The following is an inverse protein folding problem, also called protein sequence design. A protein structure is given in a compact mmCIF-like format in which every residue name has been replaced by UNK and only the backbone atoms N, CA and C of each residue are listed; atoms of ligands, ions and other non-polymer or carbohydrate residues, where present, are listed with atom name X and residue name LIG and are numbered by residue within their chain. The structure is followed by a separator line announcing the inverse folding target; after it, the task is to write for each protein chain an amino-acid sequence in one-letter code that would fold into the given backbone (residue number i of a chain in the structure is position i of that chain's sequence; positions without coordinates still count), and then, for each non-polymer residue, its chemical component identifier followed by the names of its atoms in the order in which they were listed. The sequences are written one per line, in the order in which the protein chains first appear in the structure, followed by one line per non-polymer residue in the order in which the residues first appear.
data_IF_160456603339
#
_entry.id   IF_160456603339
#
_cell.length_a   1.000
_cell.length_b   1.000
_cell.length_c   1.000
_cell.angle_alpha   90.00
_cell.angle_beta   90.00
_cell.angle_gamma   90.00
#
_symmetry.space_group_name_H-M   'P 1'
#
loop_
_entity.id
_entity.type
_entity.pdbx_description
1 polymer ?
#
# COMPACT_ATOMS: atom_id res chain seq x y z
N UNK A 1 23.15 -16.53 55.77
CA UNK A 1 24.59 -16.24 56.75
C UNK A 1 25.38 -15.44 54.93
N UNK A 2 25.66 -14.28 55.85
CA UNK A 2 26.94 -14.49 56.03
C UNK A 2 28.03 -13.36 55.22
N UNK A 3 28.03 -12.46 54.45
CA UNK A 3 28.63 -11.47 55.42
C UNK A 3 29.79 -10.69 54.54
N UNK A 4 30.39 -9.63 54.68
CA UNK A 4 31.19 -9.09 55.13
C UNK A 4 31.94 -8.48 53.49
N UNK A 5 31.88 -6.65 53.15
CA UNK A 5 32.62 -5.89 54.06
C UNK A 5 34.44 -5.76 54.21
N UNK A 6 34.81 -4.62 53.71
CA UNK A 6 35.93 -3.76 54.09
C UNK A 6 36.72 -3.02 53.00
N UNK A 7 36.01 -1.79 53.26
CA UNK A 7 37.21 -0.76 53.93
C UNK A 7 38.59 -0.23 53.38
N UNK A 8 38.30 0.86 52.66
CA UNK A 8 39.28 2.04 53.50
C UNK A 8 40.54 1.87 53.33
N UNK A 9 41.26 3.14 52.41
CA UNK A 9 42.21 4.01 53.42
C UNK A 9 42.78 4.96 52.48
N UNK A 10 42.63 6.03 52.90
CA UNK A 10 43.36 7.22 52.73
C UNK A 10 44.53 6.98 53.22
N UNK A 11 45.50 8.22 52.16
CA UNK A 11 46.56 8.92 53.25
C UNK A 11 46.96 10.03 52.28
N UNK A 12 46.85 11.13 52.81
CA UNK A 12 47.50 12.65 53.51
C UNK A 12 48.88 12.73 53.41
N UNK A 13 49.86 13.44 53.03
CA UNK A 13 50.60 14.25 53.40
C UNK A 13 51.43 14.91 52.18
N UNK A 14 51.48 16.43 52.15
CA UNK A 14 51.72 17.78 53.30
C UNK A 14 53.24 17.72 52.71
N UNK A 15 53.37 19.28 52.59
CA UNK A 15 54.13 20.53 51.80
C UNK A 15 55.52 20.57 51.88
N UNK A 16 56.28 20.94 51.18
CA UNK A 16 57.05 21.49 51.54
C UNK A 16 57.45 22.88 50.51
N UNK A 17 57.39 24.10 50.85
CA UNK A 17 57.87 25.71 50.75
C UNK A 17 59.58 25.58 50.58
N UNK A 18 59.89 26.00 50.01
CA UNK A 18 61.24 26.67 49.69
C UNK A 18 60.88 28.07 48.75
N UNK A 19 61.23 29.08 49.30
CA UNK A 19 61.46 30.18 48.23
C UNK A 19 62.83 30.46 48.16
N UNK A 20 63.31 30.87 46.84
CA UNK A 20 64.73 31.67 46.57
C UNK A 20 64.49 32.70 45.34
N UNK A 21 64.97 33.53 45.32
CA UNK A 21 64.94 34.95 44.63
C UNK A 21 66.48 34.93 44.13
N UNK A 22 66.21 35.94 42.85
CA UNK A 22 66.92 36.66 42.19
C UNK A 22 67.16 36.13 40.72
N UNK A 23 66.85 36.62 39.64
CA UNK A 23 67.70 38.04 39.67
C UNK A 23 67.12 38.35 37.65
N UNK A 24 66.50 39.34 37.59
CA UNK A 24 66.40 40.19 36.55
C UNK A 24 67.11 39.92 35.29
N UNK A 25 66.85 39.70 33.66
CA UNK A 25 67.69 40.20 32.85
C UNK A 25 66.05 40.18 31.74
N UNK A 26 65.80 41.03 31.37
CA UNK A 26 65.22 41.87 30.33
C UNK A 26 65.69 41.48 29.18
N UNK A 27 65.11 40.52 28.04
CA UNK A 27 65.55 40.48 26.92
C UNK A 27 63.85 40.95 26.19
N UNK A 28 63.71 42.22 25.43
CA UNK A 28 62.68 42.22 24.71
C UNK A 28 62.74 41.80 23.35
N UNK A 29 62.53 39.97 23.26
CA UNK A 29 62.09 39.01 21.67
C UNK A 29 60.80 40.20 21.66
N UNK A 30 60.46 40.77 20.67
CA UNK A 30 59.38 40.94 20.17
C UNK A 30 59.20 39.91 19.33
N UNK A 31 58.04 38.17 19.90
CA UNK A 31 57.94 37.77 18.63
C UNK A 31 56.03 38.77 18.46
N UNK A 32 56.20 38.84 17.09
CA UNK A 32 55.04 38.96 16.59
C UNK A 32 54.12 37.81 16.07
N UNK A 33 53.09 37.63 16.96
CA UNK A 33 52.52 36.46 16.71
C UNK A 33 51.28 36.54 16.03
N UNK A 34 51.44 36.07 14.64
CA UNK A 34 50.08 36.55 13.59
C UNK A 34 49.58 35.29 14.22
N UNK A 35 48.49 35.95 14.78
CA UNK A 35 47.04 35.07 14.85
C UNK A 35 46.59 34.48 13.92
N UNK A 36 47.08 33.94 12.74
CA UNK A 36 46.16 33.23 12.20
C UNK A 36 44.72 32.40 12.44
N UNK A 37 43.79 33.68 12.48
CA UNK A 37 42.93 33.11 13.07
C UNK A 37 42.13 32.34 11.42
N UNK A 38 42.37 30.76 12.09
CA UNK A 38 41.72 29.68 11.48
C UNK A 38 40.29 29.94 11.24
N UNK A 39 39.92 30.21 9.70
CA UNK A 39 38.57 30.55 9.21
C UNK A 39 38.25 28.96 9.41
N UNK A 40 37.20 28.46 10.47
CA UNK A 40 36.65 27.71 10.28
C UNK A 40 35.48 27.17 9.20
N UNK A 41 36.36 26.04 8.90
CA UNK A 41 35.55 26.30 7.22
C UNK A 41 34.14 25.83 7.50
N UNK A 42 33.07 26.40 6.80
CA UNK A 42 31.80 26.76 6.84
C UNK A 42 31.48 24.76 7.14
N UNK A 43 30.20 24.41 7.76
CA UNK A 43 29.61 23.33 7.25
C UNK A 43 29.45 22.75 6.65
N UNK A 44 29.57 21.73 6.08
CA UNK A 44 29.28 20.29 4.58
C UNK A 44 27.26 21.05 4.58
N UNK A 45 27.68 21.58 3.67
CA UNK A 45 25.96 21.89 2.86
C UNK A 45 25.47 20.65 3.20
N UNK A 46 24.09 20.82 3.62
CA UNK A 46 23.27 19.56 3.89
C UNK A 46 23.27 19.09 2.91
N UNK A 47 23.05 17.34 2.67
CA UNK A 47 23.13 16.48 1.45
C UNK A 47 21.67 16.87 0.84
N UNK A 48 20.80 16.93 -0.28
CA UNK A 48 19.69 17.11 -0.84
C UNK A 48 19.11 15.74 -0.66
N UNK A 49 18.06 15.22 -0.16
CA UNK A 49 17.69 14.15 0.33
C UNK A 49 17.44 13.44 -0.92
N UNK A 50 17.22 12.06 -1.95
CA UNK A 50 16.87 12.13 -3.07
C UNK A 50 15.56 11.96 -3.37
N UNK A 51 15.70 12.29 -4.46
CA UNK A 51 14.07 11.97 -4.76
C UNK A 51 13.63 10.56 -4.84
N UNK A 52 12.08 10.65 -4.17
CA UNK A 52 11.28 9.11 -4.33
C UNK A 52 11.02 9.26 -5.62
N UNK A 53 10.91 7.07 -5.57
CA UNK A 53 11.24 6.85 -6.66
C UNK A 53 9.21 5.48 -6.70
N UNK A 54 8.63 5.75 -7.66
CA UNK A 54 7.57 5.15 -7.30
C UNK A 54 7.92 3.64 -8.17
N UNK A 55 7.67 2.49 -7.94
CA UNK A 55 8.29 1.44 -8.78
C UNK A 55 7.53 1.40 -9.97
N UNK A 56 7.87 1.32 -10.90
CA UNK A 56 7.40 1.06 -12.21
C UNK A 56 6.12 0.74 -13.13
N UNK A 57 5.85 -0.64 -11.78
CA UNK A 57 4.66 -1.77 -11.95
C UNK A 57 3.50 -1.12 -11.40
N UNK A 58 4.06 0.25 -10.38
CA UNK A 58 2.89 0.68 -9.90
C UNK A 58 2.34 2.05 -10.52
N UNK A 59 2.88 2.70 -11.45
CA UNK A 59 2.96 4.12 -12.12
C UNK A 59 1.99 4.18 -12.70
N UNK A 60 0.97 2.67 -13.25
CA UNK A 60 -0.68 2.73 -13.57
C UNK A 60 -1.40 2.30 -12.89
N UNK A 61 -1.35 2.47 -11.57
CA UNK A 61 -2.48 2.29 -10.13
C UNK A 61 -3.03 3.35 -10.55
N UNK A 62 -3.91 3.98 -10.25
CA UNK A 62 -4.98 4.71 -9.37
C UNK A 62 -5.58 3.77 -8.05
N UNK A 63 -5.25 4.31 -6.90
CA UNK A 63 -6.19 3.88 -5.94
C UNK A 63 -7.05 4.42 -5.80
N UNK A 64 -8.13 3.26 -5.56
CA UNK A 64 -9.54 3.69 -4.88
C UNK A 64 -9.90 5.26 -4.53
N UNK A 65 -10.68 5.58 -4.18
CA UNK A 65 -11.00 6.72 -3.07
C UNK A 65 -11.12 6.03 -1.85
N UNK A 66 -10.80 7.01 -0.50
CA UNK A 66 -11.11 6.49 0.43
C UNK A 66 -12.19 6.20 1.29
N UNK A 67 -12.83 5.73 1.93
CA UNK A 67 -14.31 5.92 2.69
C UNK A 67 -13.55 6.88 4.12
N UNK A 68 -14.56 6.93 5.14
CA UNK A 68 -14.48 8.00 6.40
C UNK A 68 -14.07 7.16 7.36
N UNK A 69 -13.35 5.90 7.53
CA UNK A 69 -12.61 5.38 8.11
C UNK A 69 -11.56 4.87 7.75
N UNK A 70 -10.98 5.40 6.60
CA UNK A 70 -9.67 5.44 6.18
C UNK A 70 -9.61 3.73 5.11
N UNK A 71 -10.31 3.18 4.97
CA UNK A 71 -10.40 1.69 4.42
C UNK A 71 -10.24 2.28 2.57
N UNK A 72 -10.17 1.89 1.43
CA UNK A 72 -9.88 1.90 0.14
C UNK A 72 -11.52 1.69 -0.26
N UNK A 73 -12.26 2.27 -1.01
CA UNK A 73 -13.51 2.35 -1.72
C UNK A 73 -13.89 1.35 -3.25
N UNK A 74 -12.79 -0.27 -2.39
CA UNK A 74 -12.94 -1.30 -3.62
C UNK A 74 -14.27 -1.86 -4.10
N UNK A 75 -14.03 -2.72 -4.81
CA UNK A 75 -15.23 -3.43 -5.38
C UNK A 75 -15.94 -4.69 -4.52
N UNK A 76 -14.89 -5.08 -2.80
CA UNK A 76 -14.76 -5.72 -1.97
C UNK A 76 -15.61 -4.68 -0.52
N UNK A 77 -15.70 -3.21 -0.70
CA UNK A 77 -15.91 -2.70 0.30
C UNK A 77 -17.27 -2.70 0.42
N UNK A 78 -17.64 -2.81 1.47
CA UNK A 78 -18.91 -2.71 2.28
C UNK A 78 -19.81 -3.92 1.74
N UNK A 79 -19.38 -5.03 0.95
CA UNK A 79 -20.24 -5.70 0.65
C UNK A 79 -20.56 -6.65 2.05
N UNK A 80 -22.21 -7.48 1.72
CA UNK A 80 -22.89 -8.69 2.44
C UNK A 80 -21.78 -9.44 2.29
N UNK A 81 -22.31 -10.35 3.46
CA UNK A 81 -21.98 -11.71 3.77
C UNK A 81 -21.61 -13.00 2.62
N UNK A 82 -23.24 -12.70 1.77
CA UNK A 82 -23.16 -13.71 0.75
C UNK A 82 -23.00 -13.03 -1.01
N UNK A 83 -22.34 -11.88 -0.81
CA UNK A 83 -21.50 -11.03 -1.71
C UNK A 83 -19.98 -11.18 -1.76
N UNK A 84 -19.82 -11.38 -0.44
CA UNK A 84 -17.88 -11.76 0.22
C UNK A 84 -17.63 -13.41 -0.22
N UNK A 85 -18.71 -14.64 -0.31
CA UNK A 85 -18.20 -15.77 -0.77
C UNK A 85 -18.54 -15.30 -2.07
N UNK A 86 -20.05 -14.84 -2.66
CA UNK A 86 -19.34 -14.74 -4.31
C UNK A 86 -18.07 -14.28 -4.75
N UNK A 87 -17.59 -13.39 -4.22
CA UNK A 87 -16.02 -12.46 -4.20
C UNK A 87 -14.82 -13.75 -3.75
N UNK A 88 -15.04 -14.20 -3.16
CA UNK A 88 -13.69 -15.26 -2.96
C UNK A 88 -13.96 -16.46 -3.59
N UNK A 89 -14.70 -16.53 -3.95
CA UNK A 89 -15.14 -17.78 -5.61
C UNK A 89 -14.78 -16.90 -6.48
N UNK A 90 -15.09 -15.86 -6.81
CA UNK A 90 -14.68 -15.06 -8.51
C UNK A 90 -12.57 -14.96 -8.30
N UNK A 91 -12.45 -14.51 -7.30
CA UNK A 91 -11.07 -14.45 -7.00
C UNK A 91 -10.01 -16.02 -6.87
N UNK A 92 -10.45 -16.90 -6.16
CA UNK A 92 -9.88 -18.68 -6.75
C UNK A 92 -10.01 -18.73 -8.05
N UNK A 93 -10.95 -18.13 -8.82
CA UNK A 93 -11.41 -18.44 -10.28
C UNK A 93 -10.26 -18.05 -10.97
N UNK A 94 -9.78 -16.52 -10.70
CA UNK A 94 -8.99 -15.90 -11.66
C UNK A 94 -7.70 -16.12 -11.11
N UNK A 95 -7.64 -17.00 -10.00
CA UNK A 95 -5.83 -17.38 -9.54
C UNK A 95 -5.80 -18.70 -10.49
N UNK A 96 -7.29 -19.27 -10.34
CA UNK A 96 -7.26 -20.82 -10.78
C UNK A 96 -6.60 -20.81 -12.15
N UNK A 97 -6.83 -19.25 -13.19
CA UNK A 97 -6.46 -19.38 -14.36
C UNK A 97 -5.05 -18.25 -14.41
N UNK A 98 -4.66 -17.76 -13.83
CA UNK A 98 -3.72 -16.72 -13.76
C UNK A 98 -2.60 -17.31 -13.31
N UNK A 99 -2.69 -17.68 -12.39
CA UNK A 99 -1.49 -18.37 -11.38
C UNK A 99 -0.70 -19.07 -12.23
N UNK A 100 0.66 -19.25 -12.21
CA UNK A 100 1.30 -19.82 -12.84
C UNK A 100 2.55 -20.31 -12.49
N UNK A 101 3.12 -21.87 -11.96
CA UNK A 101 4.40 -21.73 -11.07
C UNK A 101 4.38 -23.29 -10.90
N UNK A 102 5.16 -23.57 -10.32
CA UNK A 102 5.54 -24.78 -9.36
C UNK A 102 4.71 -24.55 -8.12
N UNK A 103 4.29 -23.44 -7.45
CA UNK A 103 4.05 -23.18 -6.17
C UNK A 103 2.68 -23.03 -6.66
N UNK A 104 2.23 -22.85 -7.30
CA UNK A 104 0.78 -22.61 -7.47
C UNK A 104 0.00 -23.98 -8.10
N UNK A 105 0.59 -25.04 -8.89
CA UNK A 105 0.26 -26.38 -9.06
C UNK A 105 -0.77 -27.10 -8.02
N UNK A 106 -1.26 -26.75 -6.79
CA UNK A 106 -2.45 -26.60 -6.00
C UNK A 106 -3.69 -26.15 -6.20
N UNK A 107 -3.79 -25.22 -6.94
CA UNK A 107 -4.83 -23.93 -7.03
C UNK A 107 -5.67 -24.59 -7.81
N UNK A 108 -5.50 -24.99 -9.19
CA UNK A 108 -6.52 -25.38 -10.01
C UNK A 108 -7.42 -26.55 -9.35
N UNK A 109 -6.92 -27.70 -8.14
CA UNK A 109 -7.20 -28.90 -8.10
C UNK A 109 -8.28 -28.47 -6.74
N UNK A 110 -7.62 -27.47 -6.15
CA UNK A 110 -7.96 -26.80 -4.38
C UNK A 110 -9.47 -25.88 -5.27
N UNK A 111 -9.69 -25.33 -6.53
CA UNK A 111 -10.54 -24.88 -6.45
C UNK A 111 -11.59 -25.71 -6.80
N UNK A 112 -11.33 -26.58 -7.79
CA UNK A 112 -12.32 -27.42 -7.91
C UNK A 112 -12.84 -28.21 -6.77
N UNK A 113 -12.35 -28.33 -6.32
CA UNK A 113 -12.44 -29.26 -4.97
C UNK A 113 -13.34 -28.33 -4.26
N UNK A 114 -13.08 -27.03 -3.85
CA UNK A 114 -14.36 -25.98 -3.29
C UNK A 114 -15.13 -25.72 -4.03
N UNK A 115 -15.67 -25.67 -5.44
CA UNK A 115 -16.49 -25.90 -6.29
C UNK A 115 -17.19 -27.01 -5.91
N UNK A 116 -17.08 -27.93 -5.45
CA UNK A 116 -18.08 -29.48 -5.43
C UNK A 116 -18.29 -28.95 -3.78
N UNK A 117 -17.29 -29.32 -2.91
CA UNK A 117 -17.61 -28.87 -1.35
C UNK A 117 -18.61 -27.98 -1.07
N UNK A 118 -18.89 -26.81 -2.06
CA UNK A 118 -19.18 -25.58 -0.93
C UNK A 118 -20.54 -25.44 -2.41
N UNK A 119 -21.14 -26.07 -3.08
CA UNK A 119 -22.09 -26.01 -4.32
C UNK A 119 -23.36 -25.14 -3.62
N UNK A 120 -23.37 -25.66 -2.11
CA UNK A 120 -24.75 -25.63 -2.09
C UNK A 120 -24.66 -23.63 -1.40
N UNK A 121 -23.73 -23.57 -1.21
CA UNK A 121 -23.61 -21.98 -0.51
C UNK A 121 -23.50 -21.13 -1.78
N UNK A 122 -22.23 -21.72 -2.49
CA UNK A 122 -21.91 -20.65 -3.76
C UNK A 122 -23.12 -20.57 -4.54
N UNK A 123 -24.46 -21.60 -4.58
CA UNK A 123 -25.72 -21.52 -5.17
C UNK A 123 -26.35 -20.55 -4.76
N UNK A 124 -26.62 -20.76 -3.27
CA UNK A 124 -27.29 -20.04 -2.46
C UNK A 124 -26.64 -18.28 -2.70
N UNK A 125 -25.33 -18.22 -2.65
CA UNK A 125 -24.17 -16.53 -3.00
C UNK A 125 -24.97 -15.74 -4.74
N UNK A 126 -25.00 -17.11 -5.39
CA UNK A 126 -25.15 -16.38 -6.53
C UNK A 126 -26.78 -15.89 -6.83
N UNK A 127 -27.73 -16.36 -6.41
CA UNK A 127 -29.13 -16.14 -6.28
C UNK A 127 -29.18 -14.77 -5.56
N UNK A 128 -28.37 -14.59 -4.18
CA UNK A 128 -28.56 -13.76 -3.64
C UNK A 128 -27.76 -12.20 -4.25
N UNK A 129 -26.84 -12.66 -4.71
CA UNK A 129 -26.47 -10.92 -5.70
C UNK A 129 -26.92 -10.99 -6.73
N UNK A 130 -27.68 -11.75 -7.77
CA UNK A 130 -28.72 -11.88 -8.81
C UNK A 130 -29.94 -10.90 -8.15
N UNK A 131 -30.60 -11.39 -7.28
CA UNK A 131 -31.70 -11.04 -6.80
C UNK A 131 -31.69 -9.73 -6.46
N UNK A 132 -30.13 -9.34 -5.69
CA UNK A 132 -29.88 -7.73 -5.22
C UNK A 132 -29.79 -6.69 -6.53
N UNK A 133 -29.09 -7.16 -7.47
CA UNK A 133 -29.52 -6.57 -8.58
C UNK A 133 -30.53 -6.58 -9.47
N UNK A 134 -31.87 -7.64 -9.27
CA UNK A 134 -32.77 -7.05 -9.97
C UNK A 134 -34.06 -6.21 -8.93
N UNK A 135 -33.80 -6.20 -8.14
CA UNK A 135 -34.67 -5.75 -7.03
C UNK A 135 -33.93 -4.04 -7.35
N UNK A 136 -32.62 -3.72 -6.99
CA UNK A 136 -32.30 -2.46 -7.28
C UNK A 136 -32.81 -1.98 -8.88
N UNK A 137 -32.34 -2.54 -10.14
CA UNK A 137 -32.37 -2.22 -11.20
C UNK A 137 -33.72 -2.62 -12.26
N UNK A 138 -34.37 -3.08 -11.53
CA UNK A 138 -35.59 -3.80 -12.33
C UNK A 138 -35.14 -4.42 -13.48
N UNK A 139 -35.78 -4.18 -14.67
CA UNK A 139 -35.51 -5.03 -16.09
C UNK A 139 -33.92 -4.56 -16.89
N UNK A 140 -32.90 -3.99 -16.78
CA UNK A 140 -31.89 -3.96 -16.97
C UNK A 140 -30.61 -4.41 -16.04
N UNK A 141 -31.37 -5.06 -14.84
CA UNK A 141 -30.03 -5.80 -14.24
C UNK A 141 -29.45 -6.66 -14.62
N UNK A 142 -29.20 -7.24 -15.39
CA UNK A 142 -28.59 -8.59 -16.06
C UNK A 142 -27.02 -7.95 -16.76
N UNK A 143 -27.68 -6.45 -17.55
CA UNK A 143 -26.38 -5.89 -18.20
C UNK A 143 -25.29 -5.23 -16.66
N UNK A 144 -25.84 -4.57 -15.87
CA UNK A 144 -25.47 -4.35 -14.74
C UNK A 144 -24.73 -5.63 -13.46
N UNK A 145 -25.16 -6.30 -14.21
CA UNK A 145 -24.52 -7.71 -13.34
C UNK A 145 -23.44 -7.92 -13.87
N UNK A 146 -23.43 -8.30 -15.28
CA UNK A 146 -22.03 -8.70 -16.06
C UNK A 146 -21.27 -7.66 -16.02
N UNK A 147 -21.43 -6.23 -16.30
CA UNK A 147 -20.46 -5.36 -15.53
C UNK A 147 -19.85 -5.49 -14.26
N UNK A 148 -20.53 -5.40 -13.78
CA UNK A 148 -20.54 -5.88 -12.40
C UNK A 148 -19.06 -7.00 -12.16
N UNK A 149 -19.68 -8.25 -12.89
CA UNK A 149 -18.64 -9.64 -12.97
C UNK A 149 -17.19 -9.33 -13.51
N UNK A 150 -17.67 -8.56 -14.63
CA UNK A 150 -16.25 -7.93 -15.40
C UNK A 150 -15.36 -7.18 -14.33
N UNK A 151 -15.97 -6.23 -14.00
CA UNK A 151 -15.09 -5.46 -12.75
C UNK A 151 -14.55 -6.22 -11.36
N UNK A 152 -15.09 -7.35 -11.15
CA UNK A 152 -14.78 -8.20 -9.92
C UNK A 152 -13.74 -9.00 -10.42
N UNK A 153 -13.63 -9.40 -11.60
CA UNK A 153 -12.98 -10.37 -12.03
C UNK A 153 -11.25 -9.48 -12.59
N UNK A 154 -11.64 -8.39 -13.58
CA UNK A 154 -10.77 -7.09 -13.53
C UNK A 154 -9.58 -6.77 -12.07
N UNK A 155 -10.63 -6.72 -11.06
CA UNK A 155 -10.04 -6.26 -10.12
C UNK A 155 -8.96 -7.19 -9.44
N UNK A 156 -9.26 -8.53 -9.52
CA UNK A 156 -8.19 -9.77 -9.03
C UNK A 156 -7.16 -9.93 -10.05
N UNK A 157 -7.23 -9.47 -11.62
CA UNK A 157 -6.72 -10.02 -12.81
C UNK A 157 -5.16 -8.69 -12.44
N UNK A 158 -5.29 -7.91 -11.59
CA UNK A 158 -4.24 -6.68 -12.40
C UNK A 158 -2.96 -7.42 -11.89
N UNK A 159 -1.81 -6.91 -13.35
CA UNK A 159 -0.73 -7.79 -12.66
C UNK A 159 0.48 -7.35 -11.87
N UNK A 160 0.24 -5.82 -11.37
CA UNK A 160 0.92 -5.36 -10.13
C UNK A 160 0.62 -5.98 -9.08
N UNK A 161 -0.03 -6.43 -9.11
CA UNK A 161 -0.46 -7.35 -7.29
C UNK A 161 -0.21 -8.98 -7.68
N UNK A 162 -0.15 -9.36 -9.30
CA UNK A 162 -0.50 -11.17 -9.08
C UNK A 162 0.49 -12.00 -8.41
N UNK A 163 1.88 -11.45 -7.89
CA UNK A 163 2.65 -12.70 -6.95
C UNK A 163 2.21 -12.71 -5.73
N UNK A 164 1.87 -12.00 -5.13
CA UNK A 164 1.56 -11.46 -3.83
C UNK A 164 0.03 -12.49 -3.95
N UNK A 165 -1.04 -11.82 -4.98
CA UNK A 165 -2.01 -12.23 -4.80
C UNK A 165 -2.10 -13.83 -5.05
N UNK A 166 -1.20 -14.46 -6.43
CA UNK A 166 -1.41 -15.87 -6.31
C UNK A 166 -0.76 -16.72 -4.84
N UNK A 167 -0.08 -16.32 -4.08
CA UNK A 167 0.51 -16.42 -2.70
C UNK A 167 -0.41 -16.45 -1.77
N UNK A 168 -1.35 -15.55 -1.49
CA UNK A 168 -2.57 -15.54 -0.96
C UNK A 168 -4.06 -16.90 -1.42
N UNK A 169 -3.62 -16.78 -2.77
CA UNK A 169 -5.01 -17.96 -3.25
C UNK A 169 -4.41 -19.22 -2.97
N UNK A 170 -2.84 -19.71 -3.18
CA UNK A 170 -2.34 -20.77 -2.65
C UNK A 170 -3.03 -21.15 -0.99
N UNK A 171 -2.82 -20.14 -0.19
CA UNK A 171 -2.94 -20.35 1.17
C UNK A 171 -4.35 -20.57 1.33
N UNK A 172 -5.70 -20.18 0.77
CA UNK A 172 -6.84 -19.51 1.03
C UNK A 172 -8.00 -20.83 0.20
N UNK A 173 -7.44 -21.48 -0.98
CA UNK A 173 -7.99 -22.37 -1.83
C UNK A 173 -8.13 -23.34 -0.85
N UNK A 174 -7.63 -24.09 -0.39
CA UNK A 174 -7.34 -25.71 0.09
C UNK A 174 -8.10 -25.23 1.33
N UNK A 175 -8.10 -24.18 2.09
CA UNK A 175 -8.54 -23.85 3.42
C UNK A 175 -10.13 -23.96 3.19
N UNK A 176 -10.63 -22.93 1.49
CA UNK A 176 -11.96 -22.93 1.32
C UNK A 176 -12.63 -24.20 0.67
N UNK A 177 -11.67 -25.51 0.35
CA UNK A 177 -12.09 -26.67 -0.11
C UNK A 177 -12.32 -27.75 0.74
N UNK A 178 -11.90 -27.16 2.40
CA UNK A 178 -12.27 -27.92 3.26
C UNK A 178 -13.11 -27.57 4.38
N UNK A 179 -13.63 -26.30 4.01
CA UNK A 179 -14.45 -25.59 5.07
C UNK A 179 -15.57 -26.83 5.25
N UNK A 180 -16.23 -26.73 6.58
CA UNK A 180 -17.33 -27.63 6.81
C UNK A 180 -18.94 -27.22 6.10
N UNK A 181 -19.73 -27.87 5.65
CA UNK A 181 -21.50 -27.31 5.77
C UNK A 181 -21.68 -26.42 6.13
N UNK A 182 -22.15 -25.27 5.77
CA UNK A 182 -22.66 -23.91 6.14
C UNK A 182 -21.88 -23.12 7.09
N UNK A 183 -20.53 -23.35 6.65
CA UNK A 183 -19.34 -22.72 7.09
C UNK A 183 -18.85 -21.62 6.08
N UNK A 184 -19.07 -21.63 5.11
CA UNK A 184 -18.79 -20.99 4.09
C UNK A 184 -18.87 -19.28 3.80
N UNK A 185 -20.02 -19.00 4.65
CA UNK A 185 -20.07 -17.65 4.60
C UNK A 185 -19.32 -16.69 5.99
N UNK A 186 -18.89 -17.31 6.94
CA UNK A 186 -17.88 -17.14 7.67
C UNK A 186 -16.41 -17.32 7.22
N UNK A 187 -16.16 -18.29 6.83
CA UNK A 187 -15.00 -18.51 5.51
C UNK A 187 -14.82 -16.93 5.23
N UNK A 188 -15.93 -16.75 4.15
CA UNK A 188 -15.68 -16.06 2.86
C UNK A 188 -14.99 -14.73 3.80
N UNK A 189 -15.92 -14.15 4.73
CA UNK A 189 -15.65 -12.49 5.94
C UNK A 189 -14.02 -12.36 6.02
N UNK A 190 -13.38 -13.85 6.17
CA UNK A 190 -11.89 -13.91 6.44
C UNK A 190 -10.76 -14.11 5.68
N UNK A 191 -11.39 -14.67 4.63
CA UNK A 191 -10.53 -15.20 3.39
C UNK A 191 -10.54 -14.13 2.70
N UNK A 192 -11.85 -13.17 2.14
CA UNK A 192 -11.73 -12.04 1.30
C UNK A 192 -10.87 -10.81 1.63
N UNK A 193 -10.83 -10.55 2.82
CA UNK A 193 -9.54 -9.64 3.28
C UNK A 193 -8.01 -10.08 3.00
N UNK A 194 -7.73 -11.53 2.74
CA UNK A 194 -6.54 -12.50 2.63
C UNK A 194 -6.06 -11.51 0.93
N UNK A 195 -6.98 -12.35 0.51
CA UNK A 195 -7.17 -12.47 -1.25
C UNK A 195 -6.76 -10.55 -1.61
N UNK A 196 -7.36 -9.72 -0.98
CA UNK A 196 -7.43 -8.48 -1.54
C UNK A 196 -6.02 -7.71 -0.84
N UNK A 197 -5.70 -7.82 -0.12
CA UNK A 197 -4.40 -7.21 0.74
C UNK A 197 -3.25 -7.27 -0.13
N UNK A 198 -2.98 -8.27 -1.23
CA UNK A 198 -1.79 -7.54 -2.00
C UNK A 198 -2.17 -6.24 -2.89
N UNK A 199 -3.75 -5.97 -3.23
CA UNK A 199 -3.86 -4.50 -4.01
C UNK A 199 -3.99 -3.48 -3.29
N UNK A 200 -4.40 -3.97 -2.08
CA UNK A 200 -4.60 -2.77 -1.00
C UNK A 200 -2.94 -2.28 -0.41
N UNK A 201 -2.29 -3.37 -0.34
CA UNK A 201 -0.22 -2.95 -0.55
C UNK A 201 -0.06 -1.96 -1.83
N UNK A 202 -0.10 -2.05 -2.81
CA UNK A 202 -0.06 -1.77 -3.80
C UNK A 202 -0.60 0.01 -4.18
N UNK A 203 -1.81 -0.04 -3.65
CA UNK A 203 -2.46 1.01 -3.42
C UNK A 203 -2.29 2.12 -2.01
N UNK A 204 -1.54 1.59 -0.83
CA UNK A 204 -0.55 2.42 -0.14
C UNK A 204 0.49 2.36 -0.63
N UNK A 205 1.35 2.01 -1.00
CA UNK A 205 2.62 2.20 -2.20
C UNK A 205 2.49 3.07 -2.67
N UNK A 206 1.09 3.12 -3.82
CA UNK A 206 0.99 4.96 -4.15
C UNK A 206 0.79 5.82 -3.66
N UNK A 207 0.18 5.97 -2.48
CA UNK A 207 0.11 6.76 -1.67
C UNK A 207 1.01 7.34 -0.89
N UNK A 208 2.05 6.57 -0.14
CA UNK A 208 3.26 6.74 0.36
C UNK A 208 4.10 7.36 -0.61
N UNK A 209 4.09 7.34 -1.64
CA UNK A 209 4.99 7.46 -2.96
C UNK A 209 4.73 9.13 -2.60
N UNK A 210 3.27 9.54 -2.98
CA UNK A 210 2.38 10.86 -3.31
C UNK A 210 3.16 11.77 -2.18
N UNK A 211 2.44 11.13 -0.96
CA UNK A 211 3.44 11.84 0.27
C UNK A 211 4.74 12.29 0.09
N UNK A 212 5.70 11.39 -0.02
CA UNK A 212 6.42 11.36 0.27
C UNK A 212 7.44 12.03 -0.93
N UNK A 213 6.77 12.53 -1.87
CA UNK A 213 7.10 13.24 -3.07
C UNK A 213 6.64 14.77 -2.98
N UNK A 214 5.82 14.68 -2.12
CA UNK A 214 5.16 15.95 -1.86
C UNK A 214 6.03 17.05 -0.57
N UNK A 215 6.38 16.07 0.36
CA UNK A 215 7.63 16.66 0.92
C UNK A 215 8.43 17.08 0.53
N UNK A 216 9.15 15.88 -0.24
CA UNK A 216 10.46 16.16 -0.96
C UNK A 216 10.27 17.42 -1.47
N UNK A 217 9.50 17.78 -2.47
CA UNK A 217 9.33 19.00 -3.17
C UNK A 217 9.16 20.25 -2.63
N UNK A 218 8.33 20.08 -1.09
CA UNK A 218 8.25 21.30 -0.58
C UNK A 218 9.37 21.26 0.70
N UNK A 219 10.60 20.27 0.86
CA UNK A 219 11.79 20.47 0.74
C UNK A 219 12.59 21.52 0.06
N UNK A 220 12.76 21.23 -1.45
CA UNK A 220 13.20 21.76 -2.36
C UNK A 220 12.73 23.32 -2.75
N UNK A 221 11.76 23.62 -2.49
CA UNK A 221 11.04 24.69 -2.27
C UNK A 221 12.01 25.96 -1.30
N UNK A 222 12.47 25.79 -0.61
CA UNK A 222 13.03 26.06 0.68
C UNK A 222 14.71 26.67 -0.22
N UNK A 223 14.96 25.99 -0.96
CA UNK A 223 16.21 26.33 -1.72
C UNK A 223 16.28 27.58 -2.59
N UNK A 224 17.30 28.17 -3.13
CA UNK A 224 17.65 28.94 -4.38
C UNK A 224 16.72 28.43 -5.12
N UNK A 225 15.30 29.55 -5.71
CA UNK A 225 14.51 28.82 -6.63
C UNK A 225 14.79 28.91 -8.26
N UNK A 226 15.70 27.88 -8.89
CA UNK A 226 15.37 27.77 -10.42
C UNK A 226 13.85 27.76 -11.02
N UNK A 227 12.96 28.73 -11.27
CA UNK A 227 12.16 28.69 -11.68
C UNK A 227 11.47 27.55 -12.65
N UNK A 228 11.35 26.90 -12.40
CA UNK A 228 10.69 25.59 -13.16
C UNK A 228 9.63 24.45 -12.88
N UNK A 229 8.91 25.13 -11.75
CA UNK A 229 7.65 24.61 -11.25
C UNK A 229 6.34 24.86 -11.45
N UNK A 230 6.16 25.06 -12.99
CA UNK A 230 5.17 25.35 -13.14
C UNK A 230 4.13 24.78 -15.41
N UNK A 231 3.98 23.62 -14.86
CA UNK A 231 3.24 22.79 -15.41
C UNK A 231 3.06 21.39 -15.72
N UNK A 232 2.55 20.52 -14.48
CA UNK A 232 1.77 19.57 -14.23
C UNK A 232 0.48 19.83 -14.60
N UNK A 233 -0.26 19.91 -15.25
CA UNK A 233 -2.07 20.08 -15.15
C UNK A 233 -2.35 18.92 -14.16
N UNK A 234 -3.14 18.91 -13.41
CA UNK A 234 -3.90 17.75 -13.00
C UNK A 234 -4.59 17.08 -13.83
N UNK A 235 -4.75 16.03 -14.26
CA UNK A 235 -5.38 15.37 -14.96
C UNK A 235 -6.95 15.40 -14.49
N UNK A 236 -7.88 15.03 -15.27
CA UNK A 236 -9.23 14.73 -15.32
C UNK A 236 -9.02 14.09 -13.97
N UNK A 237 -9.62 13.93 -13.04
CA UNK A 237 -10.22 13.56 -11.50
C UNK A 237 -10.57 12.50 -11.94
N UNK A 238 -10.78 11.34 -12.79
CA UNK A 238 -12.54 10.95 -12.55
C UNK A 238 -12.30 9.91 -11.18
N UNK A 239 -13.51 10.37 -11.13
CA UNK A 239 -14.25 10.50 -9.73
C UNK A 239 -14.76 8.90 -9.70
N UNK A 240 -14.76 7.80 -8.79
CA UNK A 240 -15.42 6.62 -8.84
C UNK A 240 -16.89 6.88 -8.75
N UNK A 241 -17.92 8.06 -8.26
CA UNK A 241 -19.02 8.67 -8.47
C UNK A 241 -19.07 9.19 -10.07
N UNK A 242 -18.28 9.68 -10.71
CA UNK A 242 -18.67 9.58 -12.29
C UNK A 242 -18.22 7.93 -12.62
N UNK A 243 -17.66 7.08 -12.52
CA UNK A 243 -17.74 5.94 -13.14
C UNK A 243 -19.13 5.10 -13.10
N UNK A 244 -19.48 5.48 -11.99
CA UNK A 244 -21.12 4.64 -11.40
C UNK A 244 -22.41 6.08 -12.53
N UNK A 245 -21.87 7.28 -12.80
CA UNK A 245 -22.21 7.41 -13.23
C UNK A 245 -22.28 7.83 -15.10
N UNK A 246 -20.81 6.80 -15.45
CA UNK A 246 -21.02 6.27 -16.69
C UNK A 246 -21.48 4.76 -16.80
N UNK A 247 -21.73 4.14 -16.03
CA UNK A 247 -22.68 3.38 -15.79
C UNK A 247 -23.80 3.54 -16.27
N UNK A 248 -24.41 4.35 -15.60
CA UNK A 248 -26.00 5.11 -16.18
C UNK A 248 -25.78 5.82 -17.57
N UNK A 249 -24.53 6.11 -18.35
CA UNK A 249 -24.77 6.85 -19.46
C UNK A 249 -24.56 5.29 -20.50
N UNK A 250 -25.77 5.16 -21.02
CA UNK A 250 -25.85 4.64 -22.47
C UNK A 250 -25.61 5.66 -23.39
N UNK A 251 -24.97 5.17 -24.53
CA UNK A 251 -25.46 6.37 -25.32
C UNK A 251 -26.16 5.30 -26.51
N UNK A 252 -27.08 6.57 -26.12
CA UNK A 252 -28.28 6.46 -26.87
C UNK A 252 -28.07 7.20 -28.31
N UNK A 253 -26.98 6.45 -29.09
CA UNK A 253 -26.56 6.93 -30.70
C UNK A 253 -26.42 6.07 -31.35
N UNK A 254 -27.03 5.70 -32.35
CA UNK A 254 -26.37 5.20 -33.33
C UNK A 254 -27.13 3.79 -34.03
N UNK A 255 -28.47 3.66 -33.58
CA UNK A 255 -28.87 2.36 -34.67
C UNK A 255 -29.82 3.02 -36.21
N UNK A 256 -28.53 3.28 -37.26
CA UNK A 256 -28.37 3.63 -38.12
C UNK A 256 -29.51 2.73 -38.80
N UNK A 257 -30.72 2.88 -39.18
CA UNK A 257 -31.23 2.02 -39.89
C UNK A 257 -30.88 1.72 -41.18
N UNK A 258 -29.78 0.40 -41.50
CA UNK A 258 -29.62 0.41 -43.08
C UNK A 258 -31.37 -0.15 -43.88
N UNK A 259 -32.20 0.58 -44.46
CA UNK A 259 -32.93 0.57 -45.26
C UNK A 259 -32.72 -0.72 -46.54
N UNK A 260 -32.97 -1.88 -46.40
CA UNK A 260 -33.30 -2.62 -47.41
C UNK A 260 -33.76 -1.97 -48.39
N UNK A 261 -33.06 -2.06 -49.70
CA UNK A 261 -33.67 -2.21 -51.27
C UNK A 261 -33.39 -3.65 -51.98
#
# INVERSE_FOLDING_TARGET
MSGLASRQTATRRKAVRQTATLAMVMILVSCSHHHTVAVEAPPPAPVAAPRPVLPAQLGAIVPPPRAADGSYQTINHGIDPRQAMWHVRAALNVAAIGCRGDADAGLVPAYNAMLTSQRAALATADASVKADFHARLGGDWQNAHDVYMTQLYNFFAQPAAKAGFCAAADQVAPQAAAVPAGGFEAFAQTALPQLEAPFLANYRAVDDYRVALAAWTAGQAGGPQTELASAIPAGPRLDYADMNMLIAWQPEQGATRIASR
#
